data_IF_685872911988
#
_entry.id   IF_685872911988
#
_cell.length_a   1.000
_cell.length_b   1.000
_cell.length_c   1.000
_cell.angle_alpha   90.00
_cell.angle_beta   90.00
_cell.angle_gamma   90.00
#
_symmetry.space_group_name_H-M   'P 1'
#
loop_
_entity.id
_entity.type
_entity.pdbx_description
1 polymer ?
#
# COMPACT_ATOMS: atom_id res chain seq x y z
N UNK A 1 52.55 -42.44 -59.06
CA UNK A 1 52.39 -42.56 -57.82
C UNK A 1 52.48 -41.45 -57.59
N UNK A 2 50.98 -40.82 -57.49
CA UNK A 2 49.93 -40.68 -56.23
C UNK A 2 50.43 -39.95 -55.18
N UNK A 3 50.37 -38.54 -55.27
CA UNK A 3 49.23 -38.18 -53.91
C UNK A 3 49.08 -36.72 -54.25
N UNK A 4 48.03 -36.07 -54.97
CA UNK A 4 47.18 -35.05 -54.76
C UNK A 4 46.65 -35.18 -53.31
N UNK A 5 47.29 -33.82 -52.66
CA UNK A 5 46.73 -33.58 -51.14
C UNK A 5 45.32 -32.46 -51.97
N UNK A 6 44.82 -31.95 -51.40
CA UNK A 6 43.51 -30.86 -51.68
C UNK A 6 43.73 -29.81 -50.58
N UNK A 7 44.23 -28.56 -51.04
CA UNK A 7 43.54 -27.17 -50.35
C UNK A 7 42.53 -27.29 -50.27
N UNK A 8 41.85 -27.64 -49.13
CA UNK A 8 40.62 -27.64 -48.56
C UNK A 8 40.78 -25.74 -48.31
N UNK A 9 39.49 -24.65 -49.09
CA UNK A 9 39.18 -23.51 -48.28
C UNK A 9 38.56 -23.78 -47.31
N UNK A 10 38.91 -23.45 -46.20
CA UNK A 10 38.12 -23.09 -45.06
C UNK A 10 37.58 -21.77 -45.17
N UNK A 11 36.59 -21.58 -45.54
CA UNK A 11 35.11 -20.66 -45.50
C UNK A 11 34.78 -20.72 -44.10
N UNK A 12 35.87 -19.27 -43.13
CA UNK A 12 35.32 -18.56 -42.15
C UNK A 12 33.70 -18.38 -42.19
N UNK A 13 33.10 -18.86 -41.94
CA UNK A 13 31.55 -18.74 -41.64
C UNK A 13 31.92 -17.12 -40.02
N UNK A 14 31.70 -16.29 -41.23
CA UNK A 14 31.46 -14.97 -39.91
C UNK A 14 29.96 -15.08 -39.38
N UNK A 15 30.01 -15.98 -37.55
CA UNK A 15 29.02 -16.00 -37.05
C UNK A 15 28.63 -14.44 -36.78
N UNK A 16 27.73 -13.92 -37.01
CA UNK A 16 27.03 -12.75 -36.69
C UNK A 16 27.05 -12.64 -34.72
N UNK A 17 27.00 -12.39 -34.06
CA UNK A 17 26.99 -12.34 -33.07
C UNK A 17 25.62 -11.21 -32.37
N UNK A 18 24.99 -12.08 -32.84
CA UNK A 18 22.87 -11.75 -32.39
C UNK A 18 23.41 -12.33 -30.77
N UNK A 19 23.53 -11.23 -30.02
CA UNK A 19 22.79 -11.42 -28.51
C UNK A 19 21.82 -12.02 -28.85
N UNK A 20 21.67 -12.97 -28.55
CA UNK A 20 20.04 -14.03 -28.61
C UNK A 20 20.11 -13.62 -26.79
N UNK A 21 20.10 -12.71 -26.18
CA UNK A 21 18.86 -12.56 -25.27
C UNK A 21 18.51 -13.77 -24.51
N UNK A 22 18.94 -14.48 -24.06
CA UNK A 22 18.50 -15.79 -23.19
C UNK A 22 17.72 -15.39 -22.56
N UNK A 23 16.19 -15.02 -22.11
CA UNK A 23 15.58 -14.16 -21.48
C UNK A 23 15.10 -15.85 -20.43
N UNK A 24 15.22 -15.71 -19.02
CA UNK A 24 15.19 -16.33 -18.23
C UNK A 24 13.77 -17.31 -18.15
N UNK A 25 13.82 -19.03 -18.67
CA UNK A 25 12.45 -19.42 -18.73
C UNK A 25 11.23 -19.12 -17.68
N UNK A 26 11.71 -18.63 -16.86
CA UNK A 26 10.32 -18.07 -15.50
C UNK A 26 9.74 -17.08 -16.80
N UNK A 27 9.95 -16.57 -17.59
CA UNK A 27 9.46 -15.36 -17.81
C UNK A 27 8.06 -15.69 -19.03
N UNK A 28 8.07 -16.95 -19.52
CA UNK A 28 7.50 -16.72 -20.73
C UNK A 28 6.04 -16.76 -20.48
N UNK A 29 5.67 -17.26 -19.32
CA UNK A 29 4.06 -17.11 -18.93
C UNK A 29 3.56 -15.32 -18.74
N UNK A 30 2.43 -14.56 -19.58
CA UNK A 30 2.17 -13.30 -19.15
C UNK A 30 2.37 -12.61 -20.52
N UNK A 31 3.52 -12.61 -21.23
CA UNK A 31 3.39 -11.75 -22.63
C UNK A 31 2.45 -11.53 -23.39
N UNK A 32 1.29 -12.20 -23.44
CA UNK A 32 0.17 -12.36 -24.14
C UNK A 32 -0.65 -11.25 -23.25
N UNK A 33 -0.26 -10.65 -22.28
CA UNK A 33 -1.08 -9.89 -21.70
C UNK A 33 -0.92 -8.65 -21.23
N UNK A 34 0.50 -8.30 -22.13
CA UNK A 34 1.28 -6.68 -22.12
C UNK A 34 1.01 -6.24 -23.07
N UNK A 35 0.41 -7.08 -24.61
CA UNK A 35 0.40 -6.52 -26.10
C UNK A 35 1.30 -6.19 -26.72
N UNK A 36 1.49 -4.98 -27.05
CA UNK A 36 2.95 -4.33 -28.34
C UNK A 36 3.57 -3.44 -26.98
N UNK A 37 3.67 -3.70 -25.88
CA UNK A 37 4.44 -3.06 -24.93
C UNK A 37 5.98 -3.70 -24.66
N UNK A 38 6.62 -2.76 -24.97
CA UNK A 38 8.26 -3.34 -25.06
C UNK A 38 8.81 -3.87 -23.34
N UNK A 39 8.79 -5.05 -23.30
CA UNK A 39 9.60 -5.59 -22.38
C UNK A 39 11.09 -5.00 -22.12
N UNK A 40 11.70 -4.22 -20.99
CA UNK A 40 12.73 -3.19 -20.95
C UNK A 40 13.76 -3.57 -19.59
N UNK A 41 12.86 -4.83 -18.67
CA UNK A 41 13.85 -5.83 -18.20
C UNK A 41 13.23 -6.48 -17.10
N UNK A 42 13.84 -7.35 -16.14
CA UNK A 42 13.28 -8.80 -15.28
C UNK A 42 12.15 -8.33 -14.61
N UNK A 43 11.49 -7.04 -13.94
CA UNK A 43 10.85 -7.17 -13.33
C UNK A 43 10.84 -7.02 -11.33
N UNK A 44 9.82 -7.00 -10.74
CA UNK A 44 10.31 -7.21 -9.44
C UNK A 44 9.99 -9.21 -9.09
N UNK A 45 9.04 -9.70 -9.88
CA UNK A 45 8.90 -10.80 -9.63
C UNK A 45 9.35 -11.73 -10.90
N UNK A 46 9.89 -11.33 -11.97
CA UNK A 46 10.26 -11.63 -13.20
C UNK A 46 8.77 -11.85 -13.94
N UNK A 47 8.06 -11.09 -13.86
CA UNK A 47 6.56 -11.20 -14.93
C UNK A 47 6.41 -9.91 -15.39
N UNK A 48 5.81 -9.88 -16.37
CA UNK A 48 5.69 -8.75 -17.48
C UNK A 48 4.54 -7.75 -16.74
N UNK A 49 4.78 -7.06 -15.97
CA UNK A 49 3.94 -6.28 -15.17
C UNK A 49 4.61 -4.89 -14.66
N UNK A 50 3.70 -3.75 -15.33
CA UNK A 50 3.63 -2.10 -14.55
C UNK A 50 3.69 -1.98 -13.36
N UNK A 51 4.67 -1.74 -12.61
CA UNK A 51 3.70 -0.74 -11.35
C UNK A 51 4.76 0.73 -11.60
N UNK A 52 4.01 1.49 -11.01
CA UNK A 52 4.83 2.94 -10.29
C UNK A 52 4.95 2.44 -8.93
N UNK A 53 5.95 2.56 -8.38
CA UNK A 53 6.21 2.27 -7.28
C UNK A 53 7.40 3.07 -6.96
N UNK A 54 8.11 4.02 -5.67
CA UNK A 54 9.07 4.41 -5.28
C UNK A 54 10.28 3.34 -5.26
N UNK A 55 10.22 2.66 -4.65
CA UNK A 55 10.94 1.32 -4.24
C UNK A 55 11.28 0.42 -5.56
N UNK A 56 10.86 0.49 -6.37
CA UNK A 56 11.08 0.04 -7.55
C UNK A 56 10.93 0.92 -9.16
N UNK A 57 11.96 1.32 -9.10
CA UNK A 57 11.88 2.60 -10.01
C UNK A 57 11.48 2.01 -11.63
N UNK A 58 11.98 0.95 -11.56
CA UNK A 58 12.30 0.45 -13.15
C UNK A 58 11.17 -0.69 -13.83
N UNK A 59 10.18 -0.69 -13.81
CA UNK A 59 9.15 -1.93 -14.27
C UNK A 59 9.48 -2.66 -15.54
N UNK A 60 9.14 -3.83 -15.67
CA UNK A 60 9.43 -5.07 -16.36
C UNK A 60 8.86 -4.59 -17.65
N UNK A 61 7.76 -3.58 -17.86
CA UNK A 61 7.60 -3.36 -19.19
C UNK A 61 7.48 -1.75 -19.61
N UNK A 62 7.15 -1.34 -20.50
CA UNK A 62 6.74 0.32 -20.79
C UNK A 62 5.50 0.39 -20.35
N UNK A 63 5.38 1.43 -20.20
CA UNK A 63 3.86 2.02 -19.67
C UNK A 63 2.78 1.83 -20.82
N UNK A 64 3.42 2.50 -21.95
CA UNK A 64 2.17 2.69 -23.30
C UNK A 64 3.04 1.23 -24.38
N UNK A 65 1.84 1.00 -25.10
CA UNK A 65 2.42 0.32 -26.86
C UNK A 65 2.91 1.44 -27.57
N UNK A 66 4.04 0.37 -28.30
CA UNK A 66 4.75 1.67 -29.01
C UNK A 66 4.06 2.18 -30.54
N UNK A 67 3.77 3.45 -30.66
CA UNK A 67 3.21 4.28 -31.47
C UNK A 67 4.02 4.56 -32.89
N UNK A 68 4.04 4.78 -34.17
CA UNK A 68 5.23 5.71 -35.30
C UNK A 68 5.37 6.32 -34.88
N UNK A 69 4.97 7.32 -34.14
CA UNK A 69 5.68 8.89 -33.96
C UNK A 69 6.55 8.83 -32.70
N UNK A 70 6.14 7.61 -31.54
CA UNK A 70 7.40 7.50 -30.80
C UNK A 70 8.46 6.55 -31.09
N UNK A 71 8.33 5.75 -31.86
CA UNK A 71 9.63 5.10 -32.44
C UNK A 71 10.37 6.01 -33.68
N UNK A 72 9.70 7.18 -34.14
CA UNK A 72 10.60 7.84 -34.39
C UNK A 72 11.43 9.08 -33.25
N UNK A 73 10.31 9.30 -32.74
CA UNK A 73 11.50 9.56 -31.09
C UNK A 73 12.59 9.17 -30.50
N UNK A 74 12.46 7.27 -30.66
CA UNK A 74 13.28 6.67 -30.07
C UNK A 74 14.66 6.28 -30.51
N UNK A 75 14.23 6.56 -32.45
CA UNK A 75 16.02 6.57 -32.99
C UNK A 75 16.31 7.80 -32.93
N UNK A 76 15.45 8.99 -32.56
CA UNK A 76 16.39 10.47 -31.99
C UNK A 76 16.91 10.32 -30.79
N UNK A 77 16.31 9.96 -29.63
CA UNK A 77 17.02 9.40 -28.52
C UNK A 77 18.01 8.48 -28.08
N UNK A 78 18.54 7.79 -29.58
CA UNK A 78 20.02 7.09 -29.49
C UNK A 78 20.97 8.14 -29.72
N UNK A 79 20.84 9.06 -30.03
CA UNK A 79 21.34 10.50 -30.44
C UNK A 79 21.89 11.63 -29.12
N UNK A 80 22.19 12.43 -29.20
CA UNK A 80 22.75 13.45 -28.66
C UNK A 80 20.93 14.07 -27.90
N UNK A 81 21.46 13.86 -26.55
CA UNK A 81 19.98 14.46 -26.02
C UNK A 81 19.72 15.86 -25.61
N UNK A 82 20.68 16.60 -26.39
CA UNK A 82 20.68 18.16 -26.24
C UNK A 82 20.27 18.52 -27.68
N UNK A 83 19.60 17.79 -28.53
CA UNK A 83 18.73 17.90 -29.69
C UNK A 83 17.20 17.51 -29.43
N UNK A 84 17.21 17.46 -28.12
CA UNK A 84 15.64 16.55 -28.02
C UNK A 84 14.89 17.85 -26.93
N UNK A 85 13.70 18.39 -28.06
CA UNK A 85 13.22 19.76 -27.16
C UNK A 85 12.65 19.10 -25.75
N UNK A 86 11.84 20.12 -24.98
CA UNK A 86 11.40 19.44 -23.74
C UNK A 86 10.01 18.67 -23.67
N UNK A 87 9.40 19.05 -24.73
CA UNK A 87 8.20 18.39 -25.08
C UNK A 87 8.29 16.81 -25.65
N UNK A 88 9.57 16.49 -26.23
CA UNK A 88 10.18 15.29 -26.94
C UNK A 88 10.06 14.82 -25.37
N UNK A 89 11.24 15.14 -24.73
CA UNK A 89 11.57 14.26 -23.47
C UNK A 89 10.35 14.07 -22.48
N UNK A 90 9.84 15.10 -22.64
CA UNK A 90 8.10 14.77 -21.67
C UNK A 90 7.54 13.42 -22.40
N UNK A 91 7.36 13.83 -23.60
CA UNK A 91 6.80 12.26 -24.28
C UNK A 91 7.28 11.02 -24.42
N UNK A 92 8.57 11.13 -24.29
CA UNK A 92 9.41 9.61 -23.83
C UNK A 92 9.48 9.11 -22.69
N UNK A 93 9.15 10.17 -21.40
CA UNK A 93 8.94 10.19 -20.27
C UNK A 93 7.58 9.47 -20.25
N UNK A 94 6.40 10.06 -20.29
CA UNK A 94 4.99 9.28 -20.47
C UNK A 94 4.63 8.11 -21.34
N UNK A 95 5.41 7.90 -22.29
CA UNK A 95 5.50 6.77 -22.60
C UNK A 95 6.01 5.31 -22.03
N UNK A 96 7.41 5.84 -21.34
CA UNK A 96 7.88 4.75 -20.54
C UNK A 96 7.19 4.93 -19.07
N UNK A 97 6.97 5.73 -18.21
CA UNK A 97 6.15 5.89 -17.26
C UNK A 97 4.55 6.35 -17.00
N UNK A 98 4.00 5.76 -16.60
CA UNK A 98 2.99 6.51 -16.16
C UNK A 98 2.75 7.97 -15.40
N UNK A 99 3.49 7.73 -13.90
CA UNK A 99 3.08 8.51 -12.63
C UNK A 99 4.38 9.12 -12.54
N UNK A 100 4.53 10.48 -12.57
CA UNK A 100 6.14 11.07 -12.04
C UNK A 100 5.97 10.77 -10.31
N UNK A 101 7.18 10.64 -9.82
CA UNK A 101 7.65 10.87 -8.42
C UNK A 101 6.81 11.60 -7.72
N UNK A 102 6.63 12.53 -7.97
CA UNK A 102 5.71 13.84 -7.58
C UNK A 102 3.92 13.46 -7.31
N UNK A 103 3.20 12.81 -8.66
CA UNK A 103 2.30 11.88 -8.87
C UNK A 103 2.06 10.85 -7.63
N UNK A 104 2.75 10.01 -7.90
CA UNK A 104 2.73 8.83 -6.72
C UNK A 104 3.00 9.11 -5.79
N UNK A 105 3.64 10.32 -4.82
CA UNK A 105 3.34 10.44 -3.63
C UNK A 105 2.40 11.58 -3.36
N UNK A 106 1.57 12.17 -4.55
CA UNK A 106 0.55 12.78 -3.92
C UNK A 106 -0.76 12.15 -2.84
N UNK A 107 -0.66 13.35 -1.99
CA UNK A 107 -1.80 13.27 -0.82
C UNK A 107 -3.22 13.13 -1.06
N UNK A 108 -4.05 11.90 -1.65
CA UNK A 108 -4.94 11.83 -1.70
C UNK A 108 -6.11 12.44 -0.87
N UNK A 109 -5.95 12.42 0.39
CA UNK A 109 -7.12 13.10 1.37
C UNK A 109 -7.77 11.47 1.98
N UNK A 110 -7.66 10.50 1.87
CA UNK A 110 -7.93 9.03 1.91
C UNK A 110 -8.73 9.07 3.54
N UNK A 111 -7.73 9.97 4.93
CA UNK A 111 -8.23 10.14 5.92
C UNK A 111 -9.15 10.37 6.29
N UNK A 112 -9.87 11.85 5.63
CA UNK A 112 -11.07 11.98 5.59
C UNK A 112 -12.05 11.53 5.73
N UNK A 113 -12.84 10.37 4.19
CA UNK A 113 -13.97 9.46 4.55
C UNK A 113 -13.80 8.55 5.54
N UNK A 114 -12.43 8.30 5.73
CA UNK A 114 -12.28 6.96 6.61
C UNK A 114 -12.63 7.70 7.95
N UNK A 115 -12.29 8.34 8.61
CA UNK A 115 -13.00 9.32 9.60
C UNK A 115 -13.87 9.56 9.84
N UNK A 116 -14.55 10.18 9.37
CA UNK A 116 -16.06 9.86 8.31
C UNK A 116 -16.62 8.83 8.69
N UNK A 117 -16.49 7.95 8.53
CA UNK A 117 -17.09 6.74 8.39
C UNK A 117 -17.15 6.30 10.02
N UNK A 118 -15.71 6.49 10.17
CA UNK A 118 -15.80 5.81 11.69
C UNK A 118 -16.92 6.51 12.95
N UNK A 119 -16.42 7.94 12.38
CA UNK A 119 -17.53 8.59 13.49
C UNK A 119 -19.35 8.55 13.53
N UNK A 120 -19.26 7.95 12.04
CA UNK A 120 -20.49 7.60 11.81
C UNK A 120 -21.13 6.26 12.23
N UNK A 121 -20.50 5.38 11.94
CA UNK A 121 -20.38 4.01 13.16
C UNK A 121 -20.75 3.91 14.41
N UNK A 122 -19.95 4.89 14.95
CA UNK A 122 -19.79 5.10 16.55
C UNK A 122 -21.36 5.72 16.41
N UNK A 123 -21.76 6.96 15.76
CA UNK A 123 -22.48 7.78 16.41
C UNK A 123 -24.25 6.51 16.02
N UNK A 124 -23.74 6.08 15.32
CA UNK A 124 -25.08 4.78 15.17
C UNK A 124 -25.34 3.91 15.96
N UNK A 125 -23.98 3.21 16.83
CA UNK A 125 -24.02 2.25 17.47
C UNK A 125 -24.29 2.74 19.01
N UNK A 126 -23.76 4.58 19.07
CA UNK A 126 -24.60 4.68 20.56
C UNK A 126 -26.15 5.26 20.28
N UNK A 127 -26.94 4.99 19.20
CA UNK A 127 -27.97 5.44 18.91
C UNK A 127 -29.00 3.82 19.08
N UNK A 128 -28.21 3.08 18.54
CA UNK A 128 -28.55 1.54 18.83
C UNK A 128 -28.90 1.08 20.30
N UNK A 129 -27.91 1.83 21.23
CA UNK A 129 -27.50 1.62 22.32
C UNK A 129 -28.67 2.64 23.37
N UNK A 130 -29.06 3.33 22.73
CA UNK A 130 -29.95 4.52 23.36
C UNK A 130 -31.58 3.93 23.13
N UNK A 131 -31.51 3.22 21.72
CA UNK A 131 -32.78 2.15 21.84
C UNK A 131 -33.05 1.41 22.58
N UNK A 132 -31.92 0.53 23.21
CA UNK A 132 -32.12 -0.63 23.58
C UNK A 132 -32.28 -0.49 24.74
N UNK A 133 -31.79 0.84 25.30
CA UNK A 133 -31.91 1.65 27.01
C UNK A 133 -33.72 2.26 27.08
N UNK A 134 -34.36 2.56 26.21
CA UNK A 134 -35.56 2.96 26.14
C UNK A 134 -36.45 2.07 25.90
N UNK A 135 -36.11 1.16 25.24
CA UNK A 135 -37.44 0.52 24.32
C UNK A 135 -37.59 -0.95 25.13
N UNK A 136 -36.26 -1.76 25.23
CA UNK A 136 -35.80 -2.71 25.84
C UNK A 136 -35.55 -3.54 27.04
N UNK A 137 -34.37 -2.76 27.52
CA UNK A 137 -34.60 -2.84 28.96
C UNK A 137 -35.23 -2.53 29.90
N UNK A 138 -35.58 -3.27 30.89
CA UNK A 138 -36.55 -3.51 32.34
C UNK A 138 -36.22 -2.35 33.24
N UNK A 139 -36.39 -1.76 33.96
CA UNK A 139 -36.03 -0.76 35.64
C UNK A 139 -34.63 -1.52 36.02
N UNK A 140 -34.06 -0.44 36.28
CA UNK A 140 -32.92 -0.99 37.07
C UNK A 140 -33.37 -1.38 38.21
N UNK A 141 -32.69 -2.74 38.97
CA UNK A 141 -33.08 -3.08 40.54
C UNK A 141 -32.64 -2.10 41.51
N UNK A 142 -33.79 -2.19 42.60
CA UNK A 142 -34.37 -1.04 43.37
C UNK A 142 -32.54 -0.89 45.00
N UNK A 143 -32.07 -1.91 44.46
CA UNK A 143 -30.56 -1.88 44.91
C UNK A 143 -29.70 -0.60 44.28
N UNK A 144 -29.74 -0.29 42.79
CA UNK A 144 -29.46 0.75 42.34
C UNK A 144 -30.01 2.28 42.60
N UNK A 145 -30.97 2.21 43.02
CA UNK A 145 -31.61 3.57 44.19
C UNK A 145 -30.67 4.58 44.31
N UNK A 146 -31.01 5.97 44.71
CA UNK A 146 -29.85 6.30 45.14
C UNK A 146 -29.84 6.40 46.39
N UNK A 147 -30.89 6.37 47.33
CA UNK A 147 -30.73 5.72 48.66
C UNK A 147 -30.21 4.00 49.26
N UNK A 148 -30.65 2.91 48.45
CA UNK A 148 -29.52 2.23 48.54
C UNK A 148 -28.32 2.06 48.14
N UNK A 149 -27.94 3.06 47.30
CA UNK A 149 -26.50 3.01 46.86
C UNK A 149 -25.66 4.03 48.14
N UNK A 150 -26.23 4.85 48.61
CA UNK A 150 -25.58 5.48 49.79
C UNK A 150 -25.49 5.02 51.21
N UNK A 151 -26.55 3.89 51.47
CA UNK A 151 -26.50 3.12 52.43
C UNK A 151 -25.46 1.79 51.98
N UNK A 152 -25.44 1.37 51.33
CA UNK A 152 -24.70 0.75 50.84
C UNK A 152 -23.31 1.07 50.85
N UNK A 153 -22.71 2.46 50.74
CA UNK A 153 -21.36 3.23 50.56
C UNK A 153 -21.15 3.61 52.15
N UNK A 154 -22.53 4.06 52.73
CA UNK A 154 -21.99 3.93 54.36
C UNK A 154 -21.54 2.59 54.96
N UNK A 155 -22.27 1.25 54.62
CA UNK A 155 -22.44 0.33 55.27
C UNK A 155 -20.70 -0.30 54.77
N UNK A 156 -20.00 -0.30 53.96
CA UNK A 156 -18.95 -0.40 53.46
C UNK A 156 -17.58 0.64 53.93
N UNK A 157 -17.72 1.89 54.31
CA UNK A 157 -17.21 3.12 55.28
C UNK A 157 -17.00 1.38 56.34
N UNK A 158 -18.19 1.71 57.26
CA UNK A 158 -18.53 0.99 58.27
C UNK A 158 -17.74 -0.40 58.81
N UNK A 159 -17.53 -1.20 57.32
CA UNK A 159 -17.00 -2.26 57.43
C UNK A 159 -15.95 -2.31 57.01
N UNK A 160 -15.29 -1.31 56.73
CA UNK A 160 -13.74 -0.62 56.39
C UNK A 160 -13.37 -1.92 55.09
N UNK A 161 -14.02 -1.59 54.28
CA UNK A 161 -13.43 -2.53 52.96
C UNK A 161 -12.94 -1.92 52.33
N UNK A 162 -11.95 -2.99 51.96
CA UNK A 162 -10.61 -2.14 51.64
C UNK A 162 -9.74 -1.25 52.26
N UNK A 163 -9.75 -1.50 53.44
CA UNK A 163 -9.03 0.01 54.10
C UNK A 163 -7.63 0.31 53.52
N UNK A 164 -6.39 -0.31 53.07
CA UNK A 164 -5.39 -0.38 52.24
C UNK A 164 -5.48 1.24 51.17
N UNK A 165 -5.86 0.63 50.21
CA UNK A 165 -5.72 0.99 48.80
C UNK A 165 -7.16 1.03 47.96
N UNK A 166 -8.26 0.75 48.63
CA UNK A 166 -9.95 0.99 48.52
C UNK A 166 -10.26 1.93 48.74
N UNK A 167 -11.48 2.03 48.88
CA UNK A 167 -13.27 2.78 49.51
C UNK A 167 -12.57 3.50 50.80
N UNK A 168 -12.28 2.05 51.71
CA UNK A 168 -12.37 2.78 53.53
C UNK A 168 -11.15 3.65 53.71
N UNK A 169 -10.26 3.44 52.57
CA UNK A 169 -8.76 4.21 52.89
C UNK A 169 -8.64 5.44 52.41
N UNK A 170 -10.01 6.01 51.78
CA UNK A 170 -10.11 7.48 51.26
C UNK A 170 -11.34 8.00 52.37
N UNK A 171 -11.99 7.57 53.28
CA UNK A 171 -12.91 7.78 54.40
C UNK A 171 -12.04 8.30 55.51
N UNK A 172 -11.87 9.61 55.78
CA UNK A 172 -11.56 10.07 57.56
C UNK A 172 -12.91 9.83 58.35
N UNK A 173 -12.29 8.50 58.76
CA UNK A 173 -13.35 8.24 60.02
C UNK A 173 -12.89 9.13 61.60
N UNK A 174 -12.37 9.84 61.30
CA UNK A 174 -11.88 10.89 62.93
C UNK A 174 -13.08 12.16 62.48
N UNK A 175 -13.12 12.57 61.20
CA UNK A 175 -13.89 13.92 60.42
C UNK A 175 -14.79 13.60 60.06
N UNK A 176 -15.43 12.14 60.04
CA UNK A 176 -16.65 11.89 59.04
C UNK A 176 -16.82 12.26 57.88
N UNK A 177 -15.81 12.33 56.77
CA UNK A 177 -15.80 12.94 55.26
C UNK A 177 -14.83 12.15 54.57
N UNK A 178 -14.64 12.53 53.18
CA UNK A 178 -13.95 11.66 52.02
C UNK A 178 -12.48 12.72 52.51
N UNK A 179 -11.42 12.02 52.65
CA UNK A 179 -10.12 12.68 52.69
C UNK A 179 -9.68 13.73 51.72
N UNK A 180 -9.16 14.59 50.84
CA UNK A 180 -8.77 15.33 49.98
C UNK A 180 -8.15 14.58 48.82
#
# INVERSE_FOLDING_TARGET
MANHLLKLAGKTLRVNPAMVQIQPVAAYHGRQRIGKREVVGFGMNGEYTYYDRPDFPMPAIRYKEPTAEIEKLREKEKGDWKNLSLDEKKALYRFSFCQTYAEMNSPRGEWKPIIAGVLLCMGFTIWVYVFLKKCVYGPVPSSLSPESKKAQLQRMIDLRVNPIDGIASKWDYENNRWKD
#
